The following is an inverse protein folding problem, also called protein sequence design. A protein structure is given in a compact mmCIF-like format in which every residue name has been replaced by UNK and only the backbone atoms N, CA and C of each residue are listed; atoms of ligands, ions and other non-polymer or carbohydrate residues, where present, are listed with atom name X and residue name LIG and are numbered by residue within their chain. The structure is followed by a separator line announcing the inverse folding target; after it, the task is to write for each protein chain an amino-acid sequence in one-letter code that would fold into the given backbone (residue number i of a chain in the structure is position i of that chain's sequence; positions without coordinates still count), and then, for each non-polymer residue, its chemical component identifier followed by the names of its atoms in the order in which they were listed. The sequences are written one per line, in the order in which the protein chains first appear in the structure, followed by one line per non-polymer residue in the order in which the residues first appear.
data_IF_610789069698
#
_entry.id   IF_610789069698
#
_cell.length_a   1.000
_cell.length_b   1.000
_cell.length_c   1.000
_cell.angle_alpha   90.00
_cell.angle_beta   90.00
_cell.angle_gamma   90.00
#
_symmetry.space_group_name_H-M   'P 1'
#
loop_
_entity.id
_entity.type
_entity.pdbx_description
1 polymer ?
#
# COMPACT_ATOMS: atom_id res chain seq x y z
N UNK A 1 -4.79 -14.69 -2.98
CA UNK A 1 -5.66 -13.75 -3.64
C UNK A 1 -6.67 -13.18 -4.34
N UNK A 2 -7.66 -13.04 -3.50
CA UNK A 2 -8.91 -12.81 -4.28
C UNK A 2 -9.29 -11.41 -5.03
N UNK A 3 -9.43 -11.17 -6.39
CA UNK A 3 -9.24 -9.54 -7.34
C UNK A 3 -10.62 -9.77 -7.08
N UNK A 4 -11.68 -8.78 -6.44
CA UNK A 4 -13.44 -8.56 -7.12
C UNK A 4 -13.36 -6.99 -7.61
N UNK A 5 -14.40 -6.23 -7.16
CA UNK A 5 -14.72 -5.36 -7.80
C UNK A 5 -14.23 -4.02 -6.68
N UNK A 6 -14.41 -4.89 -5.40
CA UNK A 6 -13.69 -3.97 -4.05
C UNK A 6 -12.14 -3.86 -3.68
N UNK A 7 -11.88 -4.73 -4.64
CA UNK A 7 -9.69 -4.97 -4.35
C UNK A 7 -9.54 -4.20 -5.56
N UNK A 8 -7.99 -3.64 -5.55
CA UNK A 8 -7.67 -3.19 -6.49
C UNK A 8 -5.70 -3.27 -5.93
N UNK A 9 -4.81 -3.37 -6.45
CA UNK A 9 -3.60 -3.76 -6.70
C UNK A 9 -2.79 -2.48 -6.38
N UNK A 10 -2.03 -1.75 -5.32
CA UNK A 10 -1.15 -1.03 -5.48
C UNK A 10 -0.06 -0.97 -6.04
N UNK A 11 0.06 -0.17 -6.85
CA UNK A 11 0.74 0.80 -7.62
C UNK A 11 2.14 1.39 -7.14
N UNK A 12 2.59 1.37 -5.84
CA UNK A 12 3.33 2.20 -5.05
C UNK A 12 3.22 3.94 -5.15
N UNK A 13 2.10 4.33 -5.60
CA UNK A 13 1.90 5.71 -5.49
C UNK A 13 0.80 5.86 -4.71
N UNK A 14 1.04 7.01 -3.58
CA UNK A 14 0.40 7.71 -2.75
C UNK A 14 0.43 8.83 -2.56
N UNK A 15 -0.18 9.56 -2.17
CA UNK A 15 -0.67 11.32 -1.61
C UNK A 15 -1.09 11.37 -0.56
N UNK A 16 -0.05 11.63 0.44
CA UNK A 16 -1.04 12.68 1.91
C UNK A 16 -1.43 13.89 1.63
N UNK A 17 -2.14 14.90 2.35
CA UNK A 17 -2.37 15.72 2.59
C UNK A 17 -1.45 16.31 3.85
N UNK A 18 -1.98 17.25 4.10
CA UNK A 18 -0.96 17.63 4.95
C UNK A 18 -1.55 16.72 6.53
N UNK A 19 -2.73 16.81 6.91
CA UNK A 19 -3.26 16.21 7.80
C UNK A 19 -3.42 14.72 7.88
N UNK A 20 -3.57 14.05 6.58
CA UNK A 20 -3.57 13.23 6.19
C UNK A 20 -1.88 12.51 6.68
N UNK A 21 -0.73 13.24 6.55
CA UNK A 21 0.37 12.75 6.85
C UNK A 21 0.66 13.00 8.63
N UNK A 22 -0.24 13.74 9.22
CA UNK A 22 -0.42 13.88 10.54
C UNK A 22 -0.87 12.78 11.13
N UNK A 23 -1.65 11.78 10.37
CA UNK A 23 -2.87 10.83 11.36
C UNK A 23 -2.12 9.95 10.58
N UNK A 24 -0.97 10.08 9.65
CA UNK A 24 -0.14 8.77 9.47
C UNK A 24 0.75 8.60 10.72
N UNK A 25 1.58 9.61 10.82
CA UNK A 25 2.70 9.71 12.21
C UNK A 25 2.20 9.38 13.02
N UNK A 26 0.72 9.48 13.49
CA UNK A 26 0.24 9.68 14.89
C UNK A 26 0.08 7.78 15.07
N UNK A 27 -0.55 7.43 14.08
CA UNK A 27 -0.77 5.93 14.20
C UNK A 27 0.01 5.48 14.02
N UNK A 28 1.26 5.61 13.79
CA UNK A 28 2.74 5.03 13.17
C UNK A 28 3.05 5.16 14.61
N UNK A 29 3.10 5.83 15.59
CA UNK A 29 3.91 6.13 16.62
C UNK A 29 3.24 4.98 17.90
N UNK A 30 1.92 5.28 17.83
CA UNK A 30 0.80 4.46 18.68
C UNK A 30 1.12 3.29 18.76
N UNK A 31 1.27 2.63 17.23
CA UNK A 31 1.24 1.26 16.95
C UNK A 31 2.71 0.72 17.26
N UNK A 32 3.87 1.47 17.28
CA UNK A 32 4.85 0.98 17.59
C UNK A 32 5.20 1.01 18.88
N UNK A 33 4.32 1.58 20.10
CA UNK A 33 4.20 1.36 21.30
C UNK A 33 3.17 0.94 21.71
N UNK A 34 2.42 0.39 20.94
CA UNK A 34 1.01 -0.43 21.61
C UNK A 34 1.17 -1.49 21.29
N UNK A 35 1.33 -2.15 20.24
CA UNK A 35 1.08 -3.61 19.40
C UNK A 35 2.39 -4.16 18.96
N UNK A 36 1.72 -5.25 19.78
CA UNK A 36 2.77 -6.38 19.66
C UNK A 36 2.21 -7.75 18.76
N UNK A 37 3.18 -8.83 18.06
CA UNK A 37 2.79 -9.78 17.35
C UNK A 37 2.71 -9.37 15.40
N UNK A 38 1.84 -10.30 15.08
CA UNK A 38 1.37 -9.80 13.66
C UNK A 38 0.87 -8.75 13.37
N UNK A 39 1.12 -7.89 12.40
CA UNK A 39 0.52 -7.23 11.54
C UNK A 39 0.52 -6.71 10.61
N UNK A 40 -1.01 -7.26 10.18
CA UNK A 40 -1.27 -7.36 8.80
C UNK A 40 -0.95 -8.61 8.31
N UNK A 41 -0.14 -8.61 7.12
CA UNK A 41 0.57 -9.38 6.56
C UNK A 41 2.22 -9.75 6.46
N UNK A 42 2.80 -8.56 7.56
CA UNK A 42 3.52 -8.78 8.28
C UNK A 42 4.04 -9.49 9.66
N UNK A 43 5.09 -10.05 10.00
CA UNK A 43 5.58 -10.56 11.35
C UNK A 43 5.23 -9.80 12.51
N UNK A 44 5.62 -8.70 12.66
CA UNK A 44 5.84 -7.22 13.76
C UNK A 44 5.49 -6.16 12.38
N UNK A 45 5.78 -5.08 13.70
CA UNK A 45 5.33 -4.21 13.43
C UNK A 45 6.39 -3.28 12.63
N UNK A 46 8.04 -4.08 13.60
CA UNK A 46 9.32 -3.69 12.92
C UNK A 46 9.35 -4.33 11.51
N UNK A 47 8.65 -5.25 10.81
CA UNK A 47 9.25 -5.60 9.41
C UNK A 47 8.05 -5.58 8.84
N UNK A 48 6.76 -4.46 9.08
CA UNK A 48 6.04 -3.94 8.07
C UNK A 48 6.46 -3.19 7.18
N UNK A 49 5.58 -3.54 6.21
CA UNK A 49 5.72 -2.23 4.94
C UNK A 49 4.65 -1.52 4.82
N UNK A 50 4.50 -0.16 3.50
CA UNK A 50 3.72 1.07 3.62
C UNK A 50 2.57 -0.05 3.69
N UNK A 51 2.02 -1.12 2.86
CA UNK A 51 0.40 -1.50 2.70
C UNK A 51 0.11 -1.78 4.30
N UNK A 52 1.06 -2.40 4.74
CA UNK A 52 0.65 -3.08 6.24
C UNK A 52 -0.25 -1.71 6.60
N UNK A 53 0.11 -0.71 6.93
CA UNK A 53 -0.14 0.97 7.36
C UNK A 53 -1.37 0.63 6.52
N UNK A 54 -1.54 1.46 5.21
CA UNK A 54 -2.93 1.04 4.47
C UNK A 54 -4.14 0.64 4.11
N UNK A 55 -3.83 -0.71 4.92
CA UNK A 55 -4.56 -1.53 5.38
C UNK A 55 -5.10 -1.63 6.81
N UNK A 56 -4.13 -0.99 7.56
CA UNK A 56 -4.55 -0.36 9.33
C UNK A 56 -5.49 0.73 8.98
N UNK A 57 -5.40 2.10 7.95
CA UNK A 57 -5.86 3.36 7.92
C UNK A 57 -7.20 2.79 7.30
N UNK A 58 -7.35 1.76 6.33
CA UNK A 58 -8.61 1.55 5.75
C UNK A 58 -9.54 0.62 6.61
N UNK A 59 -9.24 -0.08 7.86
CA UNK A 59 -10.22 -0.09 8.75
C UNK A 59 -9.96 0.51 9.72
N UNK A 60 -9.78 1.82 9.40
CA UNK A 60 -9.68 2.60 10.83
C UNK A 60 -11.02 3.85 10.29
N UNK A 61 -11.38 4.59 11.23
CA UNK A 61 -12.33 5.59 10.65
C UNK A 61 -11.97 6.62 9.93
N UNK A 62 -10.61 6.76 9.13
CA UNK A 62 -10.26 7.36 8.13
C UNK A 62 -10.66 6.86 7.08
N UNK A 63 -10.94 7.90 5.80
CA UNK A 63 -10.80 7.18 4.48
C UNK A 63 -9.93 7.50 3.34
N UNK A 64 -9.47 5.88 3.11
CA UNK A 64 -8.28 6.25 2.16
C UNK A 64 -9.28 6.30 0.35
N UNK A 65 -9.08 7.10 -0.35
CA UNK A 65 -9.73 7.42 -1.65
C UNK A 65 -8.93 6.78 -2.34
N UNK A 66 -9.50 5.62 -3.39
CA UNK A 66 -7.97 4.63 -4.33
C UNK A 66 -8.78 5.88 -5.21
N UNK A 67 -7.60 6.29 -6.28
CA UNK A 67 -7.42 6.84 -7.59
C UNK A 67 -7.32 5.43 -8.40
N UNK A 68 -8.07 5.43 -9.09
CA UNK A 68 -8.27 3.81 -10.16
C UNK A 68 -7.51 4.45 -11.34
N UNK A 69 -6.42 3.69 -12.09
CA UNK A 69 -5.91 4.03 -13.09
C UNK A 69 -6.13 3.00 -14.28
N UNK A 70 -6.45 3.54 -15.40
CA UNK A 70 -6.68 2.47 -16.47
C UNK A 70 -6.02 2.47 -17.72
N UNK A 71 -5.55 1.54 -18.50
CA UNK A 71 -4.72 1.09 -19.18
C UNK A 71 -3.40 0.39 -18.94
N UNK A 72 -2.43 0.74 -19.82
CA UNK A 72 -1.34 -0.14 -19.64
C UNK A 72 -0.31 0.65 -18.55
N UNK A 73 -0.11 -0.56 -17.89
CA UNK A 73 0.85 -0.83 -16.33
C UNK A 73 1.88 -1.78 -16.10
N UNK A 74 2.96 -1.56 -15.47
CA UNK A 74 3.54 -2.62 -14.89
C UNK A 74 4.73 -2.03 -14.23
N UNK A 75 4.92 -3.47 -13.42
CA UNK A 75 6.83 -2.90 -12.62
C UNK A 75 7.88 -3.50 -12.70
N UNK A 76 8.85 -3.08 -12.77
CA UNK A 76 9.80 -3.14 -13.24
C UNK A 76 10.82 -3.60 -12.24
N UNK A 77 10.79 -4.32 -11.55
CA UNK A 77 12.03 -5.25 -10.61
C UNK A 77 13.40 -6.28 -11.31
N UNK A 78 13.09 -6.51 -12.02
CA UNK A 78 14.11 -7.51 -12.99
C UNK A 78 14.24 -7.20 -14.44
N UNK A 79 15.19 -7.70 -14.90
CA UNK A 79 15.00 -7.84 -16.58
C UNK A 79 14.75 -8.62 -16.79
N UNK A 80 13.89 -9.76 -16.68
CA UNK A 80 12.54 -10.24 -17.19
C UNK A 80 11.38 -9.21 -17.22
N UNK A 81 11.00 -8.53 -16.26
CA UNK A 81 10.39 -7.25 -15.82
C UNK A 81 10.31 -6.25 -17.45
N UNK A 82 11.61 -6.17 -17.66
CA UNK A 82 11.75 -5.22 -18.57
C UNK A 82 11.32 -5.65 -19.19
N UNK A 83 11.71 -6.98 -19.75
CA UNK A 83 11.35 -7.41 -21.52
C UNK A 83 9.80 -7.00 -21.67
N UNK A 84 9.09 -7.87 -20.39
CA UNK A 84 7.71 -7.91 -20.32
C UNK A 84 7.19 -6.27 -20.83
N UNK A 85 7.41 -5.57 -19.99
CA UNK A 85 7.27 -3.94 -20.25
C UNK A 85 7.50 -3.02 -22.05
N UNK A 86 8.99 -4.04 -22.16
CA UNK A 86 9.36 -3.63 -23.87
C UNK A 86 7.89 -4.06 -24.72
N UNK A 87 7.57 -5.58 -24.39
CA UNK A 87 6.56 -6.10 -24.91
C UNK A 87 4.70 -5.01 -24.95
N UNK A 88 4.50 -4.62 -23.83
CA UNK A 88 3.42 -3.92 -23.29
C UNK A 88 3.61 -2.49 -24.19
N UNK A 89 4.57 -1.29 -24.14
CA UNK A 89 4.95 -0.26 -24.36
C UNK A 89 6.02 0.31 -25.84
N UNK A 90 6.02 -1.18 -26.14
CA UNK A 90 6.68 -0.60 -27.67
C UNK A 90 5.56 -1.05 -28.96
#
# INVERSE_FOLDING_TARGET
HKIDENTGEFLGLLKLSKHGSEIFVEMYDKLIETHTGKFHESSSINNSKLLDFLQEISQSNYKLTPIITKGKWCEIDTPLDLERAKKIFI
#
